data_IF_906523179796
#
_entry.id   IF_906523179796
#
_cell.length_a   1.000
_cell.length_b   1.000
_cell.length_c   1.000
_cell.angle_alpha   90.00
_cell.angle_beta   90.00
_cell.angle_gamma   90.00
#
_symmetry.space_group_name_H-M   'P 1'
#
loop_
_entity.id
_entity.type
_entity.pdbx_description
1 polymer ?
#
# COMPACT_ATOMS: atom_id res chain seq x y z
N UNK A 1 7.92 16.84 1.28
CA UNK A 1 7.56 16.17 2.40
C UNK A 1 6.37 14.81 1.40
N UNK A 2 6.56 13.74 1.62
CA UNK A 2 5.94 12.49 1.64
C UNK A 2 4.58 12.27 2.26
N UNK A 3 3.50 13.31 2.25
CA UNK A 3 2.59 13.77 3.05
C UNK A 3 1.23 13.29 2.70
N UNK A 4 0.98 12.21 1.46
CA UNK A 4 0.02 12.24 0.82
C UNK A 4 -0.22 10.75 1.31
N UNK A 5 -1.33 10.21 2.44
CA UNK A 5 -2.47 8.84 2.46
C UNK A 5 -2.66 8.71 1.07
N UNK A 6 -2.86 7.30 0.57
CA UNK A 6 -3.01 7.07 -0.88
C UNK A 6 -4.95 6.52 -0.70
N UNK A 7 -5.63 7.03 -0.95
CA UNK A 7 -7.13 6.73 -1.44
C UNK A 7 -7.26 5.43 -1.52
N UNK A 8 -8.21 4.52 -1.44
CA UNK A 8 -8.71 3.28 -1.61
C UNK A 8 -8.24 2.98 -2.88
N UNK A 9 -8.81 3.64 -3.85
CA UNK A 9 -8.62 3.46 -5.27
C UNK A 9 -7.01 3.66 -5.82
N UNK A 10 -6.33 4.59 -5.42
CA UNK A 10 -4.73 4.47 -5.46
C UNK A 10 -3.81 3.58 -5.01
N UNK A 11 -3.85 3.13 -3.29
CA UNK A 11 -3.67 2.57 -2.81
C UNK A 11 -3.71 0.73 -3.65
N UNK A 12 -5.37 0.49 -3.99
CA UNK A 12 -5.23 -0.57 -4.52
C UNK A 12 -4.05 -0.87 -6.13
N UNK A 13 -4.67 0.16 -6.77
CA UNK A 13 -3.31 0.26 -7.95
C UNK A 13 -1.78 0.04 -7.50
N UNK A 14 -1.40 0.55 -6.65
CA UNK A 14 -0.18 0.96 -5.74
C UNK A 14 0.04 -0.82 -5.99
N UNK A 15 -0.68 -1.57 -4.87
CA UNK A 15 -0.95 -3.15 -4.67
C UNK A 15 -0.43 -3.90 -5.67
N UNK A 16 -1.39 -3.55 -6.78
CA UNK A 16 -1.20 -4.54 -8.20
C UNK A 16 -0.06 -4.43 -8.78
N UNK A 17 1.03 -2.97 -8.85
CA UNK A 17 2.16 -2.76 -9.20
C UNK A 17 3.20 -3.06 -8.57
N UNK A 18 3.09 -2.70 -7.04
CA UNK A 18 4.40 -3.55 -5.93
C UNK A 18 3.85 -5.45 -5.99
N UNK A 19 2.95 -5.94 -5.87
CA UNK A 19 3.01 -7.62 -7.12
C UNK A 19 3.26 -7.82 -7.78
N UNK A 20 3.18 -7.42 -8.49
CA UNK A 20 4.14 -6.99 -10.23
C UNK A 20 5.44 -7.66 -10.39
N UNK A 21 5.73 -7.36 -9.27
CA UNK A 21 7.52 -8.25 -9.29
C UNK A 21 8.17 -6.89 -10.27
N UNK A 22 7.62 -6.25 -11.32
CA UNK A 22 8.22 -5.28 -12.19
C UNK A 22 8.47 -4.05 -11.42
N UNK A 23 9.92 -3.82 -12.09
CA UNK A 23 9.93 -2.00 -11.07
C UNK A 23 9.34 -1.30 -12.28
N UNK A 24 8.98 -1.52 -13.40
CA UNK A 24 8.39 -0.80 -14.55
C UNK A 24 7.44 -1.53 -14.98
N UNK A 25 6.09 -0.36 -15.25
CA UNK A 25 4.88 -1.41 -15.84
C UNK A 25 4.36 -0.24 -17.03
N UNK A 26 3.42 -0.69 -17.96
CA UNK A 26 3.39 -0.25 -18.92
C UNK A 26 1.71 0.37 -18.82
N UNK A 27 1.98 1.67 -19.10
CA UNK A 27 0.31 1.90 -19.40
C UNK A 27 -0.40 1.57 -19.30
N UNK A 28 -0.88 0.35 -20.66
CA UNK A 28 -2.03 -0.05 -21.16
C UNK A 28 -1.97 -1.37 -20.64
N UNK A 29 -0.78 -2.34 -20.12
CA UNK A 29 -1.24 -3.75 -20.05
C UNK A 29 -1.47 -3.49 -17.84
N UNK A 30 -1.18 -2.06 -17.45
CA UNK A 30 -1.92 -2.23 -15.70
C UNK A 30 -2.91 -1.84 -15.97
N UNK A 31 -3.60 -1.10 -17.19
CA UNK A 31 -5.38 -0.81 -17.32
C UNK A 31 -6.13 -1.75 -17.66
N UNK A 32 -5.44 -2.75 -18.47
CA UNK A 32 -5.73 -4.00 -18.86
C UNK A 32 -6.05 -5.10 -17.67
N UNK A 33 -4.91 -5.27 -17.07
CA UNK A 33 -5.46 -5.96 -15.64
C UNK A 33 -6.17 -5.65 -14.93
N UNK A 34 -6.07 -4.26 -14.58
CA UNK A 34 -7.17 -3.25 -13.46
C UNK A 34 -8.51 -3.54 -14.04
N UNK A 35 -8.63 -3.41 -15.38
CA UNK A 35 -9.94 -3.03 -15.82
C UNK A 35 -10.74 -4.56 -16.01
N UNK A 36 -10.16 -6.17 -15.90
CA UNK A 36 -10.06 -7.25 -15.48
C UNK A 36 -10.47 -7.40 -13.96
N UNK A 37 -9.66 -7.04 -13.27
CA UNK A 37 -9.95 -7.61 -11.89
C UNK A 37 -10.77 -6.34 -11.02
N UNK A 38 -10.80 -5.10 -11.47
CA UNK A 38 -11.84 -4.42 -11.11
C UNK A 38 -12.85 -3.69 -11.58
N UNK A 39 -13.18 -3.66 -13.09
CA UNK A 39 -14.15 -3.45 -13.76
C UNK A 39 -13.80 -1.75 -14.60
N UNK A 40 -12.58 -1.74 -13.72
CA UNK A 40 -12.05 0.20 -14.02
C UNK A 40 -12.21 0.37 -15.59
N UNK A 41 -12.53 1.51 -16.18
CA UNK A 41 -12.25 1.82 -17.74
C UNK A 41 -11.28 2.39 -17.37
N UNK A 42 -10.20 2.40 -18.23
CA UNK A 42 -9.25 2.62 -18.84
C UNK A 42 -8.39 3.68 -18.81
N UNK A 43 -9.74 4.91 -18.78
CA UNK A 43 -9.41 6.64 -18.51
C UNK A 43 -9.24 6.66 -17.22
N UNK A 44 -9.69 6.14 -16.23
CA UNK A 44 -9.60 5.92 -14.61
C UNK A 44 -8.33 5.60 -14.18
N UNK A 45 -7.88 4.24 -14.80
CA UNK A 45 -6.41 3.53 -14.02
C UNK A 45 -5.54 5.02 -14.78
N UNK A 46 -5.75 6.05 -15.95
CA UNK A 46 -4.27 6.65 -16.65
C UNK A 46 -4.29 7.56 -15.65
N UNK A 47 -5.74 8.29 -14.63
CA UNK A 47 -5.77 9.01 -14.19
C UNK A 47 -5.41 8.83 -12.75
N UNK A 48 -5.67 7.95 -12.26
CA UNK A 48 -4.98 7.39 -11.18
C UNK A 48 -3.16 7.22 -10.92
N UNK A 49 -2.56 6.66 -12.35
CA UNK A 49 -1.44 6.98 -12.06
C UNK A 49 -0.72 8.21 -12.58
N UNK A 50 -1.75 8.81 -13.52
CA UNK A 50 -0.85 10.84 -13.15
C UNK A 50 -1.39 10.95 -11.89
N UNK A 51 -1.95 10.78 -11.07
CA UNK A 51 -2.02 11.47 -9.57
C UNK A 51 -1.24 10.82 -8.96
N UNK A 52 -0.72 9.11 -8.65
CA UNK A 52 0.31 8.51 -8.22
C UNK A 52 1.64 9.07 -8.77
N UNK A 53 2.01 9.52 -9.80
CA UNK A 53 3.07 10.30 -10.68
C UNK A 53 3.17 11.50 -9.57
N UNK A 54 2.14 12.44 -9.78
CA UNK A 54 2.35 13.91 -9.11
C UNK A 54 2.41 13.71 -7.49
N UNK A 55 2.42 12.41 -7.02
CA UNK A 55 2.63 12.46 -5.69
C UNK A 55 3.64 11.79 -5.46
N UNK A 56 4.71 11.70 -6.22
CA UNK A 56 5.94 11.35 -6.00
C UNK A 56 6.01 9.94 -5.69
N UNK A 57 4.88 8.44 -5.93
CA UNK A 57 5.27 7.25 -5.85
C UNK A 57 5.59 7.14 -7.35
N UNK A 58 5.06 7.11 -8.28
CA UNK A 58 5.94 6.86 -9.89
C UNK A 58 6.10 7.85 -10.50
N UNK A 59 7.29 7.59 -11.25
CA UNK A 59 7.97 8.22 -12.17
C UNK A 59 7.54 7.86 -13.69
N UNK A 60 6.67 8.56 -14.72
CA UNK A 60 6.14 8.75 -15.65
C UNK A 60 7.33 8.43 -16.68
N UNK A 61 7.59 8.10 -17.81
CA UNK A 61 8.78 8.32 -19.18
C UNK A 61 7.87 7.58 -20.03
N UNK A 62 7.84 8.66 -21.21
CA UNK A 62 7.18 8.39 -22.76
C UNK A 62 8.37 7.60 -23.07
N UNK A 63 7.98 6.33 -23.21
CA UNK A 63 8.96 5.07 -24.55
C UNK A 63 8.11 5.23 -25.71
N UNK A 64 8.50 5.77 -26.72
CA UNK A 64 7.87 5.53 -28.52
C UNK A 64 6.24 5.82 -27.93
N UNK A 65 5.55 4.98 -28.28
CA UNK A 65 4.20 5.23 -28.28
C UNK A 65 3.04 4.88 -26.49
N UNK A 66 4.14 4.72 -25.82
CA UNK A 66 3.22 3.98 -24.75
C UNK A 66 4.13 5.03 -23.58
N UNK A 67 3.58 4.74 -22.61
CA UNK A 67 4.27 5.33 -21.03
C UNK A 67 5.03 4.20 -20.30
N UNK A 68 5.55 4.78 -19.42
CA UNK A 68 5.84 3.70 -18.76
C UNK A 68 6.09 4.32 -17.46
N UNK A 69 5.83 3.53 -16.25
CA UNK A 69 5.44 4.07 -15.08
C UNK A 69 6.58 2.92 -14.08
N UNK A 70 7.40 3.71 -13.35
CA UNK A 70 9.07 3.34 -12.86
C UNK A 70 8.24 3.56 -11.22
N UNK A 71 8.17 2.99 -10.48
CA UNK A 71 7.59 2.76 -8.93
C UNK A 71 8.91 3.35 -7.93
N UNK A 72 9.15 4.50 -7.12
CA UNK A 72 9.83 5.37 -6.12
C UNK A 72 10.03 4.89 -4.91
N UNK A 73 8.74 4.26 -4.84
CA UNK A 73 7.98 4.08 -3.02
C UNK A 73 8.24 2.30 -3.39
N UNK A 74 8.79 1.89 -2.50
CA UNK A 74 8.33 0.08 -2.02
C UNK A 74 7.33 0.02 -0.99
N UNK A 75 6.48 -0.57 -1.43
CA UNK A 75 5.39 -1.26 -0.13
C UNK A 75 5.97 -0.98 1.29
N UNK A 76 6.96 -1.58 1.62
CA UNK A 76 8.16 -1.76 2.48
C UNK A 76 7.85 -0.68 2.97
N UNK A 77 8.68 0.42 2.45
CA UNK A 77 8.79 2.07 2.78
C UNK A 77 7.31 2.86 3.27
N UNK A 78 6.11 2.38 2.07
CA UNK A 78 4.92 3.26 2.41
C UNK A 78 4.39 2.26 3.71
N UNK A 79 4.59 1.33 4.14
CA UNK A 79 4.10 0.83 5.42
C UNK A 79 4.35 1.61 6.15
N UNK A 80 5.62 1.10 6.11
CA UNK A 80 6.75 1.73 7.44
C UNK A 80 6.45 2.95 7.81
N UNK A 81 5.71 4.33 6.47
CA UNK A 81 5.44 5.07 7.14
C UNK A 81 4.10 5.37 7.54
N UNK A 82 3.29 4.19 6.36
CA UNK A 82 1.85 4.92 7.21
C UNK A 82 2.08 3.99 8.73
N UNK A 83 2.43 3.30 9.07
CA UNK A 83 2.46 2.42 10.01
C UNK A 83 2.81 4.05 11.59
N UNK A 84 4.19 4.42 11.02
CA UNK A 84 4.43 5.34 11.86
C UNK A 84 3.79 6.74 12.11
N UNK A 85 2.78 6.72 10.81
CA UNK A 85 1.49 7.79 11.20
C UNK A 85 0.53 7.28 11.91
N UNK A 86 -0.25 6.72 11.67
CA UNK A 86 -1.30 5.65 12.80
C UNK A 86 -0.96 5.99 14.30
N UNK A 87 0.39 5.18 13.93
CA UNK A 87 1.22 5.41 15.63
C UNK A 87 1.41 6.65 16.26
N UNK A 88 1.77 7.50 15.45
CA UNK A 88 1.79 8.98 15.96
C UNK A 88 0.29 9.81 16.06
N UNK A 89 -0.50 9.66 15.80
CA UNK A 89 -1.86 9.90 16.05
C UNK A 89 -2.81 9.04 17.48
N UNK A 90 -1.78 7.79 17.96
CA UNK A 90 -2.17 7.01 19.21
C UNK A 90 -1.27 7.74 20.41
N UNK A 91 -1.91 7.71 21.29
CA UNK A 91 -1.24 8.79 22.68
C UNK A 91 -0.53 7.27 23.48
N UNK A 92 0.42 7.59 24.46
CA UNK A 92 0.86 6.93 25.34
C UNK A 92 0.89 4.91 25.01
N UNK A 93 -0.03 4.25 24.74
CA UNK A 93 0.14 3.42 24.36
C UNK A 93 -0.23 2.59 22.70
N UNK A 94 0.13 3.22 21.86
CA UNK A 94 -0.58 2.72 20.42
C UNK A 94 -0.95 1.49 20.00
N UNK A 95 -0.04 0.34 20.64
CA UNK A 95 -0.83 -0.81 20.37
C UNK A 95 -1.56 -1.41 20.70
N UNK A 96 -2.18 -1.22 22.16
CA UNK A 96 -2.99 -1.05 23.41
C UNK A 96 -4.39 -0.60 22.30
N UNK A 97 -4.47 0.79 22.39
CA UNK A 97 -5.22 1.36 21.60
C UNK A 97 -5.95 1.04 20.44
N UNK A 98 -4.88 0.92 19.62
CA UNK A 98 -5.10 0.01 17.88
C UNK A 98 -5.97 -1.07 18.22
N UNK A 99 -5.42 -2.23 19.01
CA UNK A 99 -5.78 -3.33 19.49
C UNK A 99 -7.34 -3.29 19.90
N UNK A 100 -7.83 -2.31 21.08
CA UNK A 100 -9.10 -1.69 21.75
C UNK A 100 -9.66 -1.47 20.17
N UNK A 101 -9.24 -1.11 19.40
CA UNK A 101 -10.39 0.11 18.27
C UNK A 101 -10.82 -1.42 17.39
N UNK A 102 -9.34 -2.43 16.89
CA UNK A 102 -9.86 -3.88 16.47
C UNK A 102 -10.70 -4.74 16.83
N UNK A 103 -11.03 -4.91 18.16
CA UNK A 103 -11.51 -5.26 19.34
C UNK A 103 -13.16 -5.34 18.76
N UNK A 104 -13.72 -4.10 18.99
CA UNK A 104 -14.86 -3.56 18.82
C UNK A 104 -15.63 -3.98 17.56
N UNK A 105 -15.03 -4.74 16.81
CA UNK A 105 -15.06 -5.09 15.33
C UNK A 105 -15.20 -6.44 14.81
N UNK A 106 -14.81 -7.32 15.78
CA UNK A 106 -14.93 -8.90 16.20
C UNK A 106 -13.69 -9.07 14.77
N UNK A 107 -12.56 -8.66 14.66
CA UNK A 107 -11.67 -8.73 13.61
C UNK A 107 -10.44 -9.47 14.42
N UNK A 108 -10.05 -9.52 15.64
CA UNK A 108 -9.40 -10.01 16.66
C UNK A 108 -10.08 -10.81 17.85
N UNK A 109 -9.63 -12.40 17.05
CA UNK A 109 -10.14 -13.72 18.10
C UNK A 109 -8.76 -14.13 19.33
N UNK A 110 -9.08 -14.67 20.42
CA UNK A 110 -8.18 -14.84 21.24
C UNK A 110 -7.08 -15.69 20.28
N UNK A 111 -7.25 -16.36 19.31
CA UNK A 111 -6.45 -16.98 18.28
C UNK A 111 -4.81 -16.40 18.02
N UNK A 112 -5.73 -15.16 17.19
CA UNK A 112 -4.78 -14.26 16.69
C UNK A 112 -4.09 -13.24 17.59
N UNK A 113 -4.67 -12.91 18.63
CA UNK A 113 -3.70 -12.59 20.38
C UNK A 113 -2.47 -13.50 19.92
N UNK A 114 -2.76 -14.94 20.12
CA UNK A 114 -1.85 -15.68 20.56
C UNK A 114 -0.57 -15.65 19.09
N UNK A 115 -1.24 -15.99 18.24
CA UNK A 115 -0.42 -15.99 17.15
C UNK A 115 0.54 -14.99 16.94
N UNK A 116 0.15 -13.89 17.34
CA UNK A 116 0.72 -12.17 17.21
C UNK A 116 1.76 -12.75 18.44
N UNK A 117 0.90 -12.98 19.46
CA UNK A 117 2.27 -12.98 20.92
C UNK A 117 3.27 -14.09 20.73
N UNK A 118 3.06 -15.21 19.99
CA UNK A 118 4.23 -15.95 19.78
C UNK A 118 5.46 -15.49 18.52
N UNK A 119 4.98 -14.60 17.51
CA UNK A 119 5.22 -14.49 16.54
C UNK A 119 6.44 -13.51 17.31
N UNK A 120 5.94 -12.52 17.64
CA UNK A 120 6.38 -11.38 18.48
C UNK A 120 7.78 -11.96 19.61
N UNK A 121 7.62 -13.01 20.17
CA UNK A 121 8.23 -13.64 20.73
C UNK A 121 9.74 -14.11 20.00
N UNK A 122 9.49 -14.58 19.15
CA UNK A 122 10.41 -14.81 18.06
C UNK A 122 11.82 -13.74 17.55
N UNK A 123 11.13 -12.78 17.93
CA UNK A 123 11.49 -11.29 17.83
C UNK A 123 12.43 -10.86 18.33
N UNK A 124 12.86 -11.54 19.81
CA UNK A 124 13.40 -11.75 20.84
C UNK A 124 14.88 -12.69 21.12
N UNK A 125 15.19 -13.76 20.31
CA UNK A 125 15.09 -14.51 20.09
C UNK A 125 16.50 -14.70 18.80
N UNK A 126 16.51 -13.84 17.75
CA UNK A 126 17.17 -12.99 17.20
C UNK A 126 18.10 -12.01 17.36
N UNK A 127 18.68 -11.72 19.06
CA UNK A 127 20.23 -11.09 18.98
C UNK A 127 20.79 -12.01 19.82
#
# INVERSE_FOLDING_TARGET
MLNKKLPDAELKLMKFIWNSSYKTVISKDVADEIEKMYGWKHTTTITLLTRLTKKGFLISQRIGKHVHYTVLVKEKEYLKLEGKRIFGGLHNNPISELISKLHDKEEITEEKILEIGEWIKTWQDED
#
